data_IF_256933085531
#
_entry.id   IF_256933085531
#
_cell.length_a   1.000
_cell.length_b   1.000
_cell.length_c   1.000
_cell.angle_alpha   90.00
_cell.angle_beta   90.00
_cell.angle_gamma   90.00
#
_symmetry.space_group_name_H-M   'P 1'
#
loop_
_entity.id
_entity.type
_entity.pdbx_description
1 polymer ?
#
# COMPACT_ATOMS: atom_id res chain seq x y z
N UNK A 1 51.89 -30.97 8.78
CA UNK A 1 51.17 -30.83 10.05
C UNK A 1 51.91 -29.00 10.19
N UNK A 2 51.07 -28.15 9.90
CA UNK A 2 51.18 -27.13 10.71
C UNK A 2 49.53 -26.47 10.89
N UNK A 3 49.00 -26.75 12.31
CA UNK A 3 48.09 -25.88 12.72
C UNK A 3 48.34 -24.49 12.93
N UNK A 4 47.97 -23.60 12.24
CA UNK A 4 48.19 -22.55 12.90
C UNK A 4 46.69 -22.04 13.44
N UNK A 5 45.64 -21.50 14.21
CA UNK A 5 44.61 -21.23 14.63
C UNK A 5 44.72 -19.63 14.46
N UNK A 6 44.00 -19.01 13.86
CA UNK A 6 43.63 -17.37 14.28
C UNK A 6 41.97 -17.81 13.85
N UNK A 7 41.56 -17.47 14.86
CA UNK A 7 40.18 -16.78 15.20
C UNK A 7 40.54 -15.49 15.04
N UNK A 8 39.46 -14.45 13.81
CA UNK A 8 39.00 -13.92 13.72
C UNK A 8 37.78 -13.03 13.24
N UNK A 9 37.26 -12.44 13.87
CA UNK A 9 35.58 -12.48 14.60
C UNK A 9 35.48 -11.49 13.52
N UNK A 10 33.64 -11.36 12.46
CA UNK A 10 33.45 -10.50 11.83
C UNK A 10 33.74 -9.06 11.54
N UNK A 11 33.95 -9.55 10.07
CA UNK A 11 33.54 -7.66 9.29
C UNK A 11 32.00 -8.12 9.09
N UNK A 12 31.46 -6.98 10.08
CA UNK A 12 29.96 -6.18 9.44
C UNK A 12 30.10 -5.75 8.29
N UNK A 13 29.59 -6.52 7.11
CA UNK A 13 29.60 -5.57 5.76
C UNK A 13 28.20 -6.16 5.31
N UNK A 14 27.40 -5.49 6.02
CA UNK A 14 25.82 -5.25 5.93
C UNK A 14 25.72 -4.55 4.29
N UNK A 15 25.80 -5.24 3.10
CA UNK A 15 25.96 -4.90 1.64
C UNK A 15 24.33 -4.60 1.66
N UNK A 16 23.93 -3.10 1.86
CA UNK A 16 22.58 -2.46 2.01
C UNK A 16 22.13 -3.40 0.40
N UNK A 17 20.81 -4.17 0.99
CA UNK A 17 19.88 -4.52 0.20
C UNK A 17 19.31 -3.27 -0.38
N UNK A 18 20.04 -2.33 -1.30
CA UNK A 18 19.53 -1.28 -2.24
C UNK A 18 18.11 -1.59 -2.37
N UNK A 19 16.87 -1.61 -1.71
CA UNK A 19 15.88 -1.90 -2.50
C UNK A 19 15.86 -0.97 -3.96
N UNK A 20 15.53 -1.72 -5.38
CA UNK A 20 15.34 -0.79 -5.77
C UNK A 20 14.06 -0.04 -5.69
N UNK A 21 14.82 1.90 -6.13
CA UNK A 21 13.67 2.16 -6.68
C UNK A 21 13.03 2.31 -8.19
N UNK A 22 12.06 1.49 -8.56
CA UNK A 22 11.62 1.78 -9.76
C UNK A 22 11.27 3.02 -10.07
N UNK A 23 12.29 3.77 -10.34
CA UNK A 23 11.71 5.15 -11.52
C UNK A 23 10.67 4.69 -12.08
N UNK A 24 9.35 4.39 -11.93
CA UNK A 24 7.90 3.92 -13.22
C UNK A 24 8.56 5.45 -14.50
N UNK A 25 9.01 5.36 -15.00
CA UNK A 25 8.55 6.40 -16.34
C UNK A 25 7.37 6.60 -16.45
N UNK A 26 7.05 7.42 -16.26
CA UNK A 26 5.50 8.28 -16.24
C UNK A 26 5.64 8.77 -17.95
N UNK A 27 4.75 8.09 -18.61
CA UNK A 27 4.35 7.49 -20.09
C UNK A 27 3.35 7.95 -20.85
N UNK A 28 2.62 9.32 -20.36
CA UNK A 28 1.61 9.85 -20.54
C UNK A 28 1.03 9.64 -22.12
N UNK A 29 0.39 8.74 -21.99
CA UNK A 29 -0.78 8.45 -22.83
C UNK A 29 -2.04 8.31 -22.45
N UNK A 30 -2.37 9.68 -21.33
CA UNK A 30 -3.68 9.55 -21.47
C UNK A 30 -4.78 10.11 -22.13
N UNK A 31 -4.44 8.56 -23.47
CA UNK A 31 -5.77 8.64 -24.48
C UNK A 31 -6.35 7.46 -24.59
N UNK A 32 -6.60 6.53 -24.12
CA UNK A 32 -6.79 5.22 -23.80
C UNK A 32 -7.98 5.20 -22.82
N UNK A 33 -9.32 4.05 -23.61
CA UNK A 33 -10.21 4.14 -21.93
C UNK A 33 -9.63 3.32 -21.07
N UNK A 34 -9.31 4.11 -19.82
CA UNK A 34 -8.88 3.86 -18.56
C UNK A 34 -10.31 2.69 -18.22
N UNK A 35 -9.90 1.54 -17.70
CA UNK A 35 -10.81 0.71 -17.20
C UNK A 35 -11.35 1.17 -15.59
N UNK A 36 -12.41 0.92 -15.56
CA UNK A 36 -12.41 1.05 -13.90
C UNK A 36 -12.29 0.44 -12.73
N UNK A 37 -11.45 -0.94 -13.33
CA UNK A 37 -10.60 -1.85 -12.50
C UNK A 37 -9.32 -1.26 -12.27
N UNK A 38 -8.58 -0.84 -13.70
CA UNK A 38 -7.15 -0.15 -13.64
C UNK A 38 -7.20 1.06 -12.46
N UNK A 39 -8.24 2.03 -12.20
CA UNK A 39 -8.29 2.93 -11.59
C UNK A 39 -8.15 2.24 -10.06
N UNK A 40 -8.91 1.40 -10.03
CA UNK A 40 -9.15 0.84 -8.62
C UNK A 40 -7.42 0.20 -8.28
N UNK A 41 -6.65 -0.89 -9.13
CA UNK A 41 -5.25 -1.42 -9.09
C UNK A 41 -4.53 0.28 -8.35
N UNK A 42 -4.63 1.41 -9.06
CA UNK A 42 -3.46 2.67 -8.96
C UNK A 42 -3.87 2.76 -7.46
N UNK A 43 -5.18 3.23 -7.14
CA UNK A 43 -5.31 3.31 -5.75
C UNK A 43 -5.25 2.09 -4.79
N UNK A 44 -5.35 0.93 -5.00
CA UNK A 44 -4.34 -0.02 -4.08
C UNK A 44 -2.92 0.22 -3.70
N UNK A 45 -2.22 0.28 -5.13
CA UNK A 45 -0.75 0.83 -5.27
C UNK A 45 -0.54 1.98 -4.55
N UNK A 46 -1.24 3.27 -4.59
CA UNK A 46 -1.24 3.93 -3.60
C UNK A 46 -1.13 3.91 -2.21
N UNK A 47 -2.34 3.06 -1.39
CA UNK A 47 -2.11 2.83 -0.35
C UNK A 47 -1.51 2.04 0.00
N UNK A 48 -1.05 1.19 -0.50
CA UNK A 48 -0.68 -0.43 -0.14
C UNK A 48 0.84 0.55 0.20
N UNK A 49 1.57 0.90 -0.72
CA UNK A 49 3.29 1.04 -1.48
C UNK A 49 3.55 2.48 -0.99
N UNK A 50 2.62 3.66 -1.36
CA UNK A 50 3.12 5.00 -1.25
C UNK A 50 2.51 5.33 -0.10
N UNK A 51 1.80 5.15 0.72
CA UNK A 51 1.19 5.27 2.06
C UNK A 51 0.16 6.38 1.87
N UNK A 52 -0.28 6.73 0.59
CA UNK A 52 -1.34 7.87 0.13
C UNK A 52 -2.42 7.21 0.98
N UNK A 53 -2.97 8.55 1.80
CA UNK A 53 -4.08 7.93 2.24
C UNK A 53 -5.84 8.21 1.24
N UNK A 54 -5.34 9.02 0.30
CA UNK A 54 -6.23 9.20 -0.82
C UNK A 54 -6.71 7.96 -1.11
N UNK A 55 -5.61 6.89 -1.97
CA UNK A 55 -5.61 5.97 -2.49
C UNK A 55 -6.57 4.81 -1.36
N UNK A 56 -6.06 5.13 -0.10
CA UNK A 56 -6.64 3.68 0.60
C UNK A 56 -8.45 4.26 0.86
N UNK A 57 -8.48 5.62 1.73
CA UNK A 57 -9.58 6.17 0.99
C UNK A 57 -10.70 5.45 0.27
N UNK A 58 -10.49 6.01 -0.94
CA UNK A 58 -10.79 5.21 -2.28
C UNK A 58 -11.42 4.15 -2.45
N UNK A 59 -10.27 3.40 -2.73
CA UNK A 59 -10.36 1.72 -1.83
C UNK A 59 -11.60 1.40 -1.04
N UNK A 60 -11.54 2.10 0.30
CA UNK A 60 -12.53 2.09 1.00
C UNK A 60 -13.78 1.89 0.66
N UNK A 61 -13.84 3.03 -0.19
CA UNK A 61 -15.21 2.94 -0.37
C UNK A 61 -15.89 2.46 -1.88
N UNK A 62 -15.14 1.95 -2.42
CA UNK A 62 -16.02 0.80 -3.26
C UNK A 62 -15.85 -0.43 -2.59
N UNK A 63 -15.35 -1.11 -1.45
CA UNK A 63 -15.67 -1.77 -1.22
C UNK A 63 -16.77 -1.52 -0.08
N UNK A 64 -17.12 -0.30 0.29
CA UNK A 64 -18.36 -0.33 1.29
C UNK A 64 -19.78 -0.10 0.18
N UNK A 65 -19.76 0.61 -1.21
CA UNK A 65 -20.63 0.04 -2.08
C UNK A 65 -21.03 -1.14 -2.67
N UNK A 66 -20.12 -1.34 -3.20
CA UNK A 66 -19.83 -2.75 -3.80
C UNK A 66 -19.87 -2.43 -5.19
N UNK A 67 -19.72 -1.56 -5.91
CA UNK A 67 -19.18 -0.87 -7.26
C UNK A 67 -18.49 -1.55 -7.91
N UNK A 68 -17.35 -1.08 -7.91
CA UNK A 68 -16.55 -1.85 -8.86
C UNK A 68 -15.72 -3.20 -8.51
N UNK A 69 -15.69 -3.18 -6.95
CA UNK A 69 -15.42 -4.74 -6.47
C UNK A 69 -16.46 -4.82 -5.60
N UNK A 70 -16.66 -6.21 -5.00
CA UNK A 70 -17.59 -6.88 -4.49
C UNK A 70 -17.96 -5.91 -3.03
N UNK A 71 -18.99 -5.70 -2.56
CA UNK A 71 -19.34 -5.40 -1.43
C UNK A 71 -19.08 -6.35 -0.12
N UNK A 72 -17.79 -5.60 0.61
CA UNK A 72 -17.24 -6.14 1.85
C UNK A 72 -17.20 -5.39 2.64
N UNK A 73 -17.77 -4.89 3.64
CA UNK A 73 -17.41 -4.20 5.18
C UNK A 73 -16.70 -4.36 5.72
N UNK A 74 -16.12 -5.42 5.75
CA UNK A 74 -14.72 -5.87 6.66
C UNK A 74 -13.31 -5.33 6.07
N UNK A 75 -13.66 -5.26 4.77
CA UNK A 75 -12.35 -4.75 4.04
C UNK A 75 -12.57 -3.57 3.77
N UNK A 76 -13.85 -2.27 3.56
CA UNK A 76 -13.90 -1.14 3.54
C UNK A 76 -13.41 -0.68 5.18
N UNK A 77 -14.04 -0.95 5.90
CA UNK A 77 -13.11 -0.72 7.97
C UNK A 77 -11.64 -0.61 7.50
N UNK A 78 -11.31 -2.18 7.19
CA UNK A 78 -9.56 -2.11 6.98
C UNK A 78 -9.30 -0.92 6.29
N UNK A 79 -9.18 -0.74 5.07
CA UNK A 79 -8.90 0.17 4.46
C UNK A 79 -8.88 1.40 4.67
N UNK A 80 -10.11 2.15 5.35
CA UNK A 80 -10.40 3.44 5.61
C UNK A 80 -9.90 3.58 7.70
N UNK A 81 -9.12 2.66 7.82
CA UNK A 81 -8.67 2.35 9.02
C UNK A 81 -6.83 2.72 8.69
N UNK A 82 -6.64 2.29 7.45
CA UNK A 82 -4.93 2.44 6.81
C UNK A 82 -5.29 4.17 6.37
N UNK A 83 -6.52 4.57 5.82
CA UNK A 83 -6.47 5.70 4.94
C UNK A 83 -6.18 6.90 6.71
N UNK A 84 -7.22 6.45 7.97
CA UNK A 84 -6.69 7.25 9.11
C UNK A 84 -5.21 7.25 9.18
N UNK A 85 -4.80 6.09 9.99
CA UNK A 85 -3.16 5.81 9.70
C UNK A 85 -2.38 6.77 8.90
N UNK A 86 -2.62 6.77 7.88
CA UNK A 86 -1.79 7.65 7.12
C UNK A 86 -2.55 9.26 7.05
N UNK A 87 -3.31 9.67 8.06
CA UNK A 87 -3.51 10.56 7.90
C UNK A 87 -4.92 11.20 7.77
N UNK A 88 -5.68 10.67 7.35
CA UNK A 88 -6.95 10.97 7.12
C UNK A 88 -8.15 11.02 8.11
N UNK A 89 -8.47 12.08 8.43
CA UNK A 89 -9.76 12.08 9.78
C UNK A 89 -10.60 11.48 8.86
N UNK A 90 -11.24 11.80 8.12
CA UNK A 90 -12.52 11.07 7.42
C UNK A 90 -12.24 10.21 7.51
N UNK A 91 -11.50 9.25 7.10
CA UNK A 91 -10.88 7.54 7.15
C UNK A 91 -10.96 6.82 8.52
N UNK A 92 -10.78 8.02 9.19
CA UNK A 92 -11.03 7.25 11.01
C UNK A 92 -12.50 7.41 11.21
N UNK A 93 -13.14 8.60 11.08
CA UNK A 93 -14.67 8.57 11.23
C UNK A 93 -15.48 7.61 10.64
N UNK A 94 -14.75 7.38 9.35
CA UNK A 94 -15.56 5.75 8.70
C UNK A 94 -15.35 4.98 9.01
N UNK A 95 -14.31 4.24 9.37
CA UNK A 95 -14.00 3.41 10.09
C UNK A 95 -15.02 2.90 11.34
N UNK A 96 -14.74 4.00 12.47
CA UNK A 96 -15.67 3.95 13.24
C UNK A 96 -17.19 3.81 13.16
N UNK A 97 -17.95 4.53 12.44
CA UNK A 97 -19.19 4.33 12.22
C UNK A 97 -19.13 2.97 11.37
N UNK A 98 -18.71 2.53 10.74
CA UNK A 98 -18.80 1.02 9.85
C UNK A 98 -18.50 -0.36 10.78
N UNK A 99 -18.04 0.39 11.73
CA UNK A 99 -17.69 -0.80 13.04
C UNK A 99 -18.80 -0.67 13.93
N UNK A 100 -19.89 0.56 14.12
CA UNK A 100 -20.79 0.31 14.53
C UNK A 100 -22.53 0.13 14.66
N UNK A 101 -22.52 -0.61 12.89
CA UNK A 101 -23.54 -1.01 12.43
C UNK A 101 -23.30 -2.37 12.41
#
# INVERSE_FOLDING_TARGET
MKKILLAGILLLGMSAFANAESDDEFDDDLGGDISPMETIQDFMDDCNNHGDYFGCFSVAMKYEKGDVLEKDISKAIEYYGKACKNGSQEGCKMAEKLKAQ
#
